data_IF_270591592342
#
_entry.id   IF_270591592342
#
_cell.length_a   1.000
_cell.length_b   1.000
_cell.length_c   1.000
_cell.angle_alpha   90.00
_cell.angle_beta   90.00
_cell.angle_gamma   90.00
#
_symmetry.space_group_name_H-M   'P 1'
#
loop_
_entity.id
_entity.type
_entity.pdbx_description
1 polymer ?
#
# COMPACT_ATOMS: atom_id res chain seq x y z
N UNK A 1 -5.91 -22.65 4.19
CA UNK A 1 -4.98 -20.99 3.80
C UNK A 1 -4.72 -21.37 2.73
N UNK A 2 -4.57 -20.35 2.27
CA UNK A 2 -4.09 -20.02 0.85
C UNK A 2 -2.25 -19.76 1.20
N UNK A 3 -1.68 -20.98 0.39
CA UNK A 3 0.37 -20.54 0.57
C UNK A 3 0.84 -19.16 -0.33
N UNK A 4 1.46 -18.32 0.19
CA UNK A 4 2.06 -16.95 -0.40
C UNK A 4 3.73 -17.60 0.14
N UNK A 5 4.37 -16.41 -1.07
CA UNK A 5 5.52 -16.63 -1.33
C UNK A 5 5.83 -15.06 -1.55
N UNK A 6 6.77 -14.57 -0.75
CA UNK A 6 6.83 -13.07 -0.89
C UNK A 6 8.56 -13.08 -1.19
N UNK A 7 8.62 -11.94 -2.69
CA UNK A 7 9.75 -11.91 -3.18
C UNK A 7 9.98 -10.06 -2.70
N UNK A 8 11.27 -9.96 -2.50
CA UNK A 8 11.33 -8.78 -1.61
C UNK A 8 11.32 -9.32 -0.21
N UNK A 9 11.96 -9.48 0.70
CA UNK A 9 11.65 -9.43 2.27
C UNK A 9 12.61 -7.99 2.76
N UNK A 10 12.08 -6.78 1.98
CA UNK A 10 12.37 -5.61 2.78
C UNK A 10 11.50 -4.88 3.61
N UNK A 11 11.36 -3.35 3.36
CA UNK A 11 10.17 -3.30 4.79
C UNK A 11 8.58 -3.22 4.19
N UNK A 12 8.08 -3.42 3.36
CA UNK A 12 6.78 -3.74 2.91
C UNK A 12 7.07 -4.97 2.91
N UNK A 13 7.52 -5.85 2.28
CA UNK A 13 7.69 -7.68 2.55
C UNK A 13 7.31 -7.91 3.95
N UNK A 14 8.43 -7.41 4.48
CA UNK A 14 8.49 -7.83 6.00
C UNK A 14 7.07 -7.80 7.36
N UNK A 15 6.74 -6.45 6.62
CA UNK A 15 5.31 -5.87 7.29
C UNK A 15 3.72 -7.14 6.82
N UNK A 16 4.04 -6.76 5.33
CA UNK A 16 3.24 -8.17 4.66
C UNK A 16 3.38 -9.59 5.45
N UNK A 17 5.00 -9.63 5.93
CA UNK A 17 4.89 -11.28 6.94
C UNK A 17 4.15 -10.97 8.12
N UNK A 18 4.37 -9.84 9.09
CA UNK A 18 3.89 -9.71 9.88
C UNK A 18 2.60 -9.48 10.02
N UNK A 19 1.65 -8.77 9.25
CA UNK A 19 0.21 -9.11 8.90
C UNK A 19 -0.16 -10.31 8.97
N UNK A 20 0.35 -11.16 7.72
CA UNK A 20 0.04 -12.23 7.54
C UNK A 20 -0.30 -13.38 8.28
N UNK A 21 0.90 -13.27 9.11
CA UNK A 21 1.47 -14.32 10.18
C UNK A 21 0.54 -14.25 11.40
N UNK A 22 -0.54 -13.36 11.78
CA UNK A 22 -1.86 -13.41 12.53
C UNK A 22 -3.17 -13.52 11.65
N UNK A 23 -2.81 -13.77 10.95
CA UNK A 23 -4.26 -14.12 9.57
C UNK A 23 -4.22 -15.41 9.61
N UNK A 24 -5.68 -15.90 9.47
CA UNK A 24 -5.84 -17.69 9.42
C UNK A 24 -5.68 -17.63 8.40
N UNK A 25 -6.11 -17.31 7.29
CA UNK A 25 -6.94 -17.42 5.60
C UNK A 25 -5.66 -17.61 4.73
N UNK A 26 -4.81 -17.10 5.32
CA UNK A 26 -2.85 -16.93 4.92
C UNK A 26 -1.36 -17.37 5.22
N UNK A 27 -0.91 -17.83 4.61
CA UNK A 27 0.21 -18.79 5.40
C UNK A 27 1.37 -18.53 4.25
N UNK A 28 2.78 -18.05 4.92
CA UNK A 28 3.75 -17.06 3.77
C UNK A 28 4.53 -18.81 4.26
N UNK A 29 4.96 -19.14 3.03
CA UNK A 29 5.88 -20.71 3.20
C UNK A 29 7.44 -20.12 2.58
N UNK A 30 7.25 -18.96 2.07
CA UNK A 30 8.75 -18.47 1.30
C UNK A 30 8.88 -17.44 1.58
N UNK A 31 10.06 -16.93 1.20
CA UNK A 31 10.28 -15.34 1.51
C UNK A 31 11.69 -15.49 0.40
N UNK A 32 11.68 -14.67 -0.71
CA UNK A 32 13.19 -14.50 -1.14
C UNK A 32 14.04 -13.13 -1.05
N UNK A 33 14.87 -13.06 -1.07
CA UNK A 33 15.47 -11.53 -1.15
C UNK A 33 17.34 -12.32 -0.95
N UNK A 34 18.22 -10.97 -1.78
CA UNK A 34 19.30 -11.29 -1.77
C UNK A 34 20.68 -11.28 -0.59
N UNK A 35 19.63 -11.23 0.69
CA UNK A 35 20.78 -11.50 2.20
C UNK A 35 20.49 -12.95 2.70
N UNK A 36 21.27 -12.89 3.63
CA UNK A 36 21.28 -14.48 4.62
C UNK A 36 19.69 -14.14 5.44
N UNK A 37 19.62 -15.90 5.95
CA UNK A 37 18.47 -15.62 6.92
C UNK A 37 18.64 -15.06 8.18
N UNK A 38 20.25 -15.07 9.08
CA UNK A 38 19.95 -14.33 10.00
C UNK A 38 19.90 -13.07 9.90
N UNK A 39 19.96 -12.34 8.97
CA UNK A 39 19.78 -10.52 8.27
C UNK A 39 18.17 -10.70 8.35
N UNK A 40 17.86 -11.53 7.46
CA UNK A 40 16.78 -11.53 7.48
C UNK A 40 15.63 -11.50 8.63
N UNK A 41 15.75 -12.56 9.30
CA UNK A 41 15.41 -12.77 10.67
C UNK A 41 15.32 -11.64 12.04
N UNK A 42 16.53 -11.00 11.94
CA UNK A 42 16.69 -10.11 12.90
C UNK A 42 15.85 -8.78 11.89
N UNK A 43 16.28 -8.27 11.12
CA UNK A 43 15.28 -7.31 10.15
C UNK A 43 13.73 -7.72 10.39
N UNK A 44 13.25 -8.75 10.82
CA UNK A 44 11.50 -9.07 10.74
C UNK A 44 11.36 -8.71 12.63
N UNK A 45 12.60 -9.48 13.56
CA UNK A 45 12.36 -9.29 15.20
C UNK A 45 12.41 -7.78 15.44
N UNK A 46 13.10 -6.85 14.80
CA UNK A 46 13.21 -6.12 15.32
C UNK A 46 13.34 -4.71 14.11
N UNK A 47 12.72 -3.93 14.49
CA UNK A 47 11.67 -2.46 13.84
C UNK A 47 11.98 -1.44 13.99
N UNK A 48 12.71 -0.87 13.38
CA UNK A 48 12.89 1.18 14.26
C UNK A 48 11.34 1.66 14.36
N UNK A 49 10.41 1.60 13.17
CA UNK A 49 9.28 2.12 13.28
C UNK A 49 8.20 1.24 14.40
N UNK A 50 7.60 0.20 13.28
CA UNK A 50 6.94 -0.86 14.08
C UNK A 50 7.50 -1.62 15.28
N UNK A 51 8.50 -1.66 15.92
CA UNK A 51 8.93 -1.46 17.14
C UNK A 51 9.51 -3.39 17.03
N UNK A 52 9.78 -4.15 17.72
CA UNK A 52 9.90 -5.68 18.24
C UNK A 52 8.55 -6.02 18.17
N UNK A 53 8.86 -6.99 16.66
CA UNK A 53 7.54 -8.30 16.32
C UNK A 53 7.61 -9.72 17.95
N UNK A 54 6.38 -9.05 18.11
CA UNK A 54 5.72 -9.76 19.51
C UNK A 54 5.64 -11.84 19.43
N UNK A 55 6.96 -12.14 18.67
CA UNK A 55 6.74 -13.75 18.32
C UNK A 55 8.37 -14.06 18.61
N UNK A 56 8.64 -15.08 18.80
CA UNK A 56 9.55 -15.86 19.14
C UNK A 56 10.26 -16.39 17.51
N UNK A 57 11.60 -15.46 17.10
CA UNK A 57 12.11 -15.30 15.79
C UNK A 57 13.65 -16.01 15.98
N UNK A 58 13.64 -17.37 15.12
CA UNK A 58 14.91 -17.96 15.24
C UNK A 58 15.62 -18.16 13.89
N UNK A 59 16.39 -18.83 13.68
CA UNK A 59 16.95 -19.49 12.66
C UNK A 59 17.57 -20.93 12.27
N UNK A 60 16.31 -21.43 11.09
CA UNK A 60 17.39 -23.33 11.57
C UNK A 60 17.63 -23.41 10.37
N UNK A 61 18.72 -23.46 9.54
CA UNK A 61 19.52 -23.75 8.69
C UNK A 61 19.25 -22.34 7.30
N UNK A 62 18.56 -22.47 6.13
CA UNK A 62 17.80 -21.55 5.56
C UNK A 62 16.59 -21.11 5.49
N UNK A 63 16.26 -21.25 7.14
CA UNK A 63 14.63 -21.05 7.05
C UNK A 63 14.62 -20.19 8.18
N UNK A 64 13.65 -18.85 8.21
CA UNK A 64 13.15 -18.57 9.19
C UNK A 64 12.20 -18.90 10.00
N UNK A 65 12.36 -18.75 11.37
CA UNK A 65 11.44 -19.74 12.29
C UNK A 65 10.58 -18.96 13.47
N UNK A 66 9.28 -19.15 13.09
CA UNK A 66 8.40 -17.70 14.16
C UNK A 66 7.83 -19.08 14.65
N UNK A 67 7.64 -18.44 15.95
CA UNK A 67 7.03 -19.52 16.95
C UNK A 67 6.44 -21.14 16.10
N UNK A 68 7.94 -21.62 16.28
CA UNK A 68 7.86 -23.07 15.86
C UNK A 68 7.74 -23.63 14.11
N UNK A 69 7.23 -22.34 13.16
CA UNK A 69 6.98 -22.32 12.28
C UNK A 69 7.60 -21.76 11.11
N UNK A 70 8.22 -22.78 9.98
CA UNK A 70 9.47 -22.91 9.38
C UNK A 70 8.91 -22.15 8.15
N UNK A 71 9.93 -20.77 7.67
CA UNK A 71 9.56 -20.26 6.52
C UNK A 71 10.93 -20.18 5.50
N UNK A 72 10.94 -20.71 4.29
CA UNK A 72 12.43 -21.01 3.33
C UNK A 72 12.32 -19.60 2.67
N UNK A 73 14.09 -19.37 3.36
CA UNK A 73 14.77 -18.09 2.91
C UNK A 73 15.18 -18.71 1.17
N UNK A 74 14.96 -17.74 0.19
CA UNK A 74 15.95 -17.80 -0.61
C UNK A 74 16.33 -16.85 -1.09
N UNK A 75 17.49 -16.71 -2.21
CA UNK A 75 18.57 -16.10 -2.39
C UNK A 75 18.54 -16.07 -4.21
N UNK A 76 17.22 -16.03 -4.65
CA UNK A 76 17.05 -15.92 -5.93
C UNK A 76 16.91 -14.46 -7.17
N UNK A 77 18.11 -14.36 -7.85
CA UNK A 77 17.72 -12.94 -8.70
C UNK A 77 16.60 -12.57 -9.59
N UNK A 78 16.71 -14.30 -10.52
CA UNK A 78 15.84 -14.72 -11.17
C UNK A 78 14.49 -15.33 -10.90
N UNK A 79 13.13 -14.58 -11.28
CA UNK A 79 12.08 -14.73 -10.51
C UNK A 79 11.60 -16.22 -10.81
N UNK A 80 11.74 -16.41 -12.39
CA UNK A 80 11.54 -17.72 -13.00
C UNK A 80 11.98 -19.03 -12.57
N UNK A 81 12.93 -18.89 -11.67
CA UNK A 81 13.58 -20.09 -11.26
C UNK A 81 13.68 -20.05 -9.94
N UNK A 82 12.26 -20.11 -8.75
CA UNK A 82 12.27 -19.85 -8.02
C UNK A 82 11.32 -20.73 -7.64
N UNK A 83 11.12 -21.42 -6.99
CA UNK A 83 10.42 -23.08 -6.98
C UNK A 83 8.86 -23.04 -6.48
N UNK A 84 8.01 -22.16 -6.96
CA UNK A 84 7.18 -21.60 -6.18
C UNK A 84 6.07 -22.79 -6.34
N UNK A 85 6.24 -23.36 -7.46
CA UNK A 85 5.40 -24.76 -7.49
C UNK A 85 4.97 -25.77 -6.56
N UNK A 86 6.92 -26.01 -6.62
CA UNK A 86 7.16 -27.27 -5.56
C UNK A 86 6.93 -26.86 -4.37
N UNK A 87 6.96 -25.70 -4.09
CA UNK A 87 7.08 -25.14 -2.28
C UNK A 87 5.12 -25.23 -2.52
N UNK A 88 4.20 -25.31 -3.38
CA UNK A 88 2.74 -25.28 -3.49
C UNK A 88 2.21 -23.55 -3.06
N UNK A 89 3.13 -22.65 -3.20
CA UNK A 89 2.76 -21.45 -3.34
C UNK A 89 1.60 -20.94 -4.38
N UNK A 90 1.03 -20.33 -3.96
CA UNK A 90 -0.25 -19.99 -4.86
C UNK A 90 -0.58 -18.42 -5.06
N UNK A 91 0.07 -17.53 -4.28
CA UNK A 91 -0.10 -16.03 -4.56
C UNK A 91 0.99 -15.57 -4.17
N UNK A 92 1.99 -14.81 -5.15
CA UNK A 92 3.22 -13.83 -4.91
C UNK A 92 3.02 -12.95 -4.06
N UNK A 93 3.50 -12.35 -3.74
CA UNK A 93 3.57 -10.83 -3.26
C UNK A 93 4.96 -10.25 -3.81
N UNK A 94 4.67 -9.43 -4.58
CA UNK A 94 5.89 -9.17 -5.70
C UNK A 94 6.11 -7.74 -4.81
N UNK A 95 7.42 -7.44 -3.86
CA UNK A 95 7.68 -6.09 -3.00
C UNK A 95 8.91 -5.97 -3.44
N UNK A 96 10.10 -6.15 -4.23
CA UNK A 96 11.38 -5.69 -4.83
C UNK A 96 11.16 -4.81 -5.07
N UNK A 97 10.35 -4.01 -5.88
CA UNK A 97 9.94 -2.40 -6.61
C UNK A 97 11.03 -3.38 -7.96
N UNK A 98 11.49 -4.28 -8.76
CA UNK A 98 12.01 -4.21 -9.47
C UNK A 98 11.15 -4.72 -10.48
N UNK A 99 10.35 -5.75 -10.08
CA UNK A 99 9.23 -6.51 -10.72
C UNK A 99 7.87 -5.73 -11.59
N UNK A 100 7.67 -4.22 -11.46
CA UNK A 100 6.86 -3.52 -11.63
C UNK A 100 6.25 -4.02 -13.31
N UNK A 101 6.63 -4.38 -13.93
CA UNK A 101 5.98 -4.28 -15.28
C UNK A 101 5.48 -5.95 -14.93
N UNK A 102 4.02 -6.04 -15.87
CA UNK A 102 3.31 -7.56 -15.56
C UNK A 102 4.19 -8.32 -16.54
N UNK A 103 4.62 -8.13 -17.70
CA UNK A 103 5.25 -9.33 -18.75
C UNK A 103 6.69 -9.85 -17.70
N UNK A 104 7.37 -8.54 -16.92
CA UNK A 104 8.30 -9.35 -15.97
C UNK A 104 7.58 -10.06 -14.95
N UNK A 105 7.01 -9.30 -14.50
CA UNK A 105 5.86 -10.21 -13.03
C UNK A 105 5.51 -11.27 -13.51
N UNK A 106 5.31 -11.77 -14.89
CA UNK A 106 4.66 -13.25 -15.28
C UNK A 106 5.64 -14.43 -15.09
N UNK A 107 7.16 -14.13 -14.37
CA UNK A 107 8.00 -14.82 -14.34
C UNK A 107 7.52 -15.57 -13.21
N UNK A 108 6.87 -15.07 -12.19
CA UNK A 108 6.33 -15.99 -11.23
C UNK A 108 5.51 -17.08 -11.68
N UNK A 109 4.45 -16.55 -12.36
CA UNK A 109 3.34 -17.84 -12.63
C UNK A 109 4.25 -19.00 -13.68
N UNK A 110 5.41 -18.71 -14.13
CA UNK A 110 6.38 -19.61 -15.04
C UNK A 110 6.33 -20.19 -14.21
N UNK A 111 6.97 -20.05 -13.10
CA UNK A 111 7.63 -20.72 -11.67
C UNK A 111 6.82 -21.21 -10.72
N UNK A 112 5.32 -21.22 -11.28
CA UNK A 112 4.81 -21.94 -10.70
C UNK A 112 3.57 -21.42 -9.34
N UNK A 113 3.42 -20.29 -9.38
CA UNK A 113 2.25 -19.29 -8.79
C UNK A 113 1.30 -19.22 -9.53
N UNK A 114 -0.16 -18.81 -9.21
CA UNK A 114 -1.18 -19.15 -9.44
C UNK A 114 -1.55 -17.25 -9.96
N UNK A 115 -1.10 -16.65 -8.85
CA UNK A 115 -1.24 -15.12 -8.87
C UNK A 115 -0.04 -14.09 -8.51
N UNK A 116 -0.13 -13.20 -9.09
CA UNK A 116 1.07 -12.10 -8.01
C UNK A 116 0.29 -11.26 -7.95
N UNK A 117 0.83 -10.61 -6.92
CA UNK A 117 0.32 -9.19 -6.46
C UNK A 117 1.14 -8.42 -6.01
N UNK A 118 1.23 -7.27 -7.08
CA UNK A 118 2.73 -5.98 -7.24
C UNK A 118 2.47 -5.51 -6.15
N UNK A 119 3.40 -4.65 -5.18
CA UNK A 119 3.22 -4.35 -4.08
C UNK A 119 3.39 -2.42 -4.40
N UNK A 120 2.85 -2.31 -5.61
CA UNK A 120 3.36 -0.76 -6.05
C UNK A 120 2.67 -0.92 -7.49
N UNK A 121 2.73 0.69 -7.75
CA UNK A 121 1.93 0.63 -9.15
C UNK A 121 2.64 -0.11 -10.27
N UNK A 122 2.09 -0.43 -10.97
CA UNK A 122 2.18 -1.67 -11.74
C UNK A 122 2.44 -0.67 -13.54
N UNK A 123 2.41 -1.56 -14.97
CA UNK A 123 2.56 -1.49 -15.94
C UNK A 123 2.19 -2.62 -16.45
N UNK A 124 1.17 -2.62 -17.44
CA UNK A 124 0.63 -3.82 -18.06
C UNK A 124 0.21 -4.92 -17.19
N UNK A 125 0.01 -4.58 -15.72
CA UNK A 125 -0.97 -5.78 -15.21
C UNK A 125 -2.07 -5.43 -15.60
N UNK A 126 -2.78 -6.64 -15.51
CA UNK A 126 -4.23 -7.09 -15.65
C UNK A 126 -5.13 -6.26 -15.15
N UNK A 127 -5.13 -6.18 -13.78
CA UNK A 127 -5.98 -5.02 -12.93
C UNK A 127 -5.00 -4.41 -11.92
N UNK A 128 -5.63 -3.26 -11.52
CA UNK A 128 -5.04 -2.68 -10.24
C UNK A 128 -6.48 -2.48 -9.78
N UNK A 129 -6.07 -2.35 -8.30
CA UNK A 129 -7.54 -2.87 -7.23
C UNK A 129 -6.71 -2.49 -6.09
N UNK A 130 -7.96 -1.41 -5.45
CA UNK A 130 -7.62 -0.56 -4.30
C UNK A 130 -8.97 -1.64 -3.34
N UNK A 131 -8.63 -1.91 -2.58
CA UNK A 131 -9.67 -2.44 -1.64
C UNK A 131 -10.40 -1.50 -1.28
N UNK A 132 -11.97 -1.62 -0.71
CA UNK A 132 -13.15 -0.88 -0.70
C UNK A 132 -13.64 0.27 -2.14
N UNK A 133 -12.84 -0.17 -2.97
CA UNK A 133 -12.76 0.98 -4.01
C UNK A 133 -13.71 -0.03 -5.54
N UNK A 134 -12.30 -0.81 -6.11
CA UNK A 134 -13.43 -1.96 -7.13
C UNK A 134 -12.64 -3.32 -7.05
N UNK A 135 -12.75 -3.80 -5.99
CA UNK A 135 -12.69 -5.05 -6.06
C UNK A 135 -13.06 -6.15 -6.43
N UNK A 136 -14.86 -5.71 -6.22
CA UNK A 136 -15.68 -6.29 -7.12
C UNK A 136 -15.20 -6.39 -8.72
N UNK A 137 -14.05 -6.05 -9.19
CA UNK A 137 -14.21 -6.04 -10.56
C UNK A 137 -13.10 -7.52 -10.94
N UNK A 138 -12.51 -7.58 -9.87
CA UNK A 138 -11.69 -9.03 -9.81
C UNK A 138 -12.20 -10.00 -10.95
N UNK A 139 -11.72 -10.70 -11.87
CA UNK A 139 -12.05 -11.98 -12.28
C UNK A 139 -11.17 -12.87 -12.46
N UNK A 140 -11.18 -13.84 -11.41
CA UNK A 140 -10.13 -15.03 -11.51
C UNK A 140 -9.78 -16.21 -12.79
N UNK A 141 -10.23 -15.65 -13.57
CA UNK A 141 -9.99 -16.72 -14.82
C UNK A 141 -8.69 -15.60 -16.17
N UNK A 142 -9.24 -13.86 -15.80
CA UNK A 142 -8.42 -12.94 -16.14
C UNK A 142 -7.11 -12.21 -15.97
N UNK A 143 -8.10 -12.13 -14.21
CA UNK A 143 -6.41 -11.46 -14.19
C UNK A 143 -5.50 -12.30 -13.11
N UNK A 144 -4.20 -12.33 -13.49
CA UNK A 144 -3.02 -13.26 -12.74
C UNK A 144 -1.73 -12.24 -12.20
N UNK A 145 -2.12 -11.22 -12.80
CA UNK A 145 -1.26 -10.00 -12.36
C UNK A 145 -2.11 -8.74 -11.95
N UNK A 146 -2.10 -8.82 -10.51
CA UNK A 146 -2.89 -8.00 -9.80
C UNK A 146 -1.80 -6.92 -9.01
N UNK A 147 -1.98 -5.24 -9.33
CA UNK A 147 -1.72 -4.26 -8.34
C UNK A 147 -2.27 -4.00 -7.86
N UNK A 148 -1.73 -3.54 -6.43
CA UNK A 148 -2.22 -2.70 -5.19
C UNK A 148 -2.06 -1.55 -5.18
N UNK A 149 -1.94 -0.98 -6.54
CA UNK A 149 -1.68 0.62 -6.13
C UNK A 149 -0.63 0.94 -5.56
N UNK A 150 -0.13 2.42 -4.89
CA UNK A 150 0.51 2.60 -4.30
C UNK A 150 -0.33 2.73 -2.61
N UNK A 151 0.88 3.01 -1.90
CA UNK A 151 -0.02 3.48 -0.56
C UNK A 151 -0.61 4.68 -0.49
N UNK A 152 -0.73 5.83 -1.34
CA UNK A 152 -1.43 6.86 -1.28
C UNK A 152 -2.34 7.11 -2.16
N UNK A 153 -2.43 6.32 -3.37
CA UNK A 153 -3.59 5.70 -4.18
C UNK A 153 -4.53 5.11 -3.00
N UNK A 154 -4.33 4.04 -2.78
CA UNK A 154 -4.83 3.48 -0.94
C UNK A 154 -5.64 4.29 -0.15
N UNK A 155 -4.32 5.37 0.22
CA UNK A 155 -5.64 6.51 0.79
C UNK A 155 -6.62 7.51 0.42
N UNK A 156 -5.85 7.60 -1.29
CA UNK A 156 -7.08 8.87 -1.62
C UNK A 156 -8.10 8.28 -2.11
N UNK A 157 -7.98 7.18 -3.04
CA UNK A 157 -9.49 6.74 -3.72
C UNK A 157 -10.56 6.11 -2.51
N UNK A 158 -10.95 5.81 -1.45
CA UNK A 158 -11.80 5.42 -0.76
C UNK A 158 -12.41 6.55 -0.42
N UNK A 159 -11.74 7.64 -0.02
CA UNK A 159 -12.67 9.09 0.78
C UNK A 159 -12.97 9.75 -0.49
N UNK A 160 -12.02 9.91 -1.92
CA UNK A 160 -12.70 10.48 -3.74
C UNK A 160 -13.63 9.75 -3.42
N UNK A 161 -13.95 8.33 -3.67
CA UNK A 161 -15.12 7.56 -3.76
C UNK A 161 -16.21 8.35 -3.11
N UNK A 162 -16.42 8.65 -1.94
CA UNK A 162 -17.39 8.86 -1.31
C UNK A 162 -17.59 10.41 -1.79
N UNK A 163 -16.67 10.98 -1.91
CA UNK A 163 -16.52 12.68 -2.95
C UNK A 163 -17.34 12.57 -3.88
N UNK A 164 -16.93 11.57 -5.10
CA UNK A 164 -17.62 11.61 -6.07
C UNK A 164 -19.03 11.14 -6.60
N UNK A 165 -19.71 9.87 -6.10
CA UNK A 165 -20.24 9.47 -5.53
C UNK A 165 -21.64 10.29 -5.09
N UNK A 166 -21.43 11.56 -3.77
CA UNK A 166 -22.24 12.23 -2.97
C UNK A 166 -22.24 13.03 -4.01
N UNK A 167 -21.35 13.94 -3.99
CA UNK A 167 -21.14 15.80 -4.74
C UNK A 167 -20.77 15.61 -5.86
N UNK A 168 -20.29 14.93 -6.53
CA UNK A 168 -19.61 14.89 -7.76
C UNK A 168 -18.40 15.58 -7.97
N UNK A 169 -17.37 15.12 -8.38
CA UNK A 169 -16.04 16.37 -8.29
C UNK A 169 -15.65 16.33 -10.16
N UNK A 170 -15.38 17.99 -9.84
CA UNK A 170 -15.04 18.40 -11.34
C UNK A 170 -13.80 18.50 -11.79
N UNK A 171 -13.10 18.83 -10.90
CA UNK A 171 -11.24 18.84 -10.99
C UNK A 171 -10.45 18.32 -9.32
N UNK A 172 -9.26 18.63 -9.22
CA UNK A 172 -9.17 18.78 -8.11
C UNK A 172 -7.39 18.53 -8.00
N UNK A 173 -6.77 19.10 -7.16
CA UNK A 173 -5.53 18.63 -6.81
C UNK A 173 -4.86 17.97 -5.71
N UNK A 174 -4.15 17.50 -5.42
CA UNK A 174 -4.01 16.36 -4.49
C UNK A 174 -2.18 16.75 -4.37
N UNK A 175 -1.72 17.50 -2.88
CA UNK A 175 -0.63 17.11 -2.35
C UNK A 175 -0.83 15.87 -1.17
N UNK A 176 0.48 14.75 -1.48
CA UNK A 176 0.73 14.35 -0.40
C UNK A 176 2.01 14.48 0.28
N UNK A 177 1.95 15.21 1.63
CA UNK A 177 3.06 15.40 2.62
C UNK A 177 3.37 13.98 3.11
N UNK A 178 4.48 13.26 2.45
CA UNK A 178 4.94 11.94 2.45
C UNK A 178 6.47 12.16 3.15
N UNK A 179 6.20 10.91 4.51
CA UNK A 179 7.64 10.20 5.18
C UNK A 179 8.65 9.86 3.87
N UNK A 180 9.65 9.52 4.15
CA UNK A 180 11.23 9.24 3.35
C UNK A 180 10.73 7.83 3.44
N UNK A 181 11.50 7.07 2.32
CA UNK A 181 11.30 5.73 1.94
C UNK A 181 12.53 5.51 1.34
N UNK A 182 13.13 4.54 1.49
CA UNK A 182 14.32 3.70 0.80
C UNK A 182 14.86 4.18 -0.46
N UNK A 183 13.81 4.73 -1.07
CA UNK A 183 14.53 5.24 -2.31
C UNK A 183 14.98 6.65 -2.76
N UNK A 184 15.20 7.72 -1.14
CA UNK A 184 15.70 8.49 -1.17
C UNK A 184 17.04 7.97 -0.11
N UNK A 185 18.30 9.07 -0.77
CA UNK A 185 19.74 9.04 -0.08
C UNK A 185 19.72 9.58 1.53
N UNK A 186 19.98 9.21 2.33
CA UNK A 186 20.15 9.30 3.97
C UNK A 186 21.41 10.40 3.34
N UNK A 187 22.15 10.57 2.72
CA UNK A 187 23.38 11.81 2.42
C UNK A 187 23.66 12.22 1.14
N UNK A 188 23.57 12.79 0.79
CA UNK A 188 23.67 13.53 -0.62
C UNK A 188 24.44 12.74 -1.51
N UNK A 189 23.59 11.81 -2.44
CA UNK A 189 24.09 10.81 -3.45
C UNK A 189 23.44 10.81 -4.49
N UNK A 190 24.25 10.22 -5.89
CA UNK A 190 23.58 10.66 -7.16
C UNK A 190 21.92 9.82 -7.26
N UNK A 191 21.00 10.13 -7.84
CA UNK A 191 19.81 9.88 -8.19
C UNK A 191 18.79 10.51 -9.32
N UNK A 192 18.19 9.57 -9.91
CA UNK A 192 17.53 10.00 -11.30
C UNK A 192 17.02 11.50 -11.13
N UNK A 193 16.05 11.38 -9.72
CA UNK A 193 15.38 12.73 -9.45
C UNK A 193 16.68 13.70 -8.72
N UNK A 194 17.21 14.71 -9.28
CA UNK A 194 17.87 15.58 -8.09
C UNK A 194 17.23 15.54 -6.91
N UNK A 195 16.08 15.93 -6.71
CA UNK A 195 15.63 16.65 -5.57
C UNK A 195 16.05 15.04 -4.31
N UNK A 196 15.16 13.92 -4.76
CA UNK A 196 15.97 13.01 -4.17
C UNK A 196 16.99 12.33 -3.78
N UNK A 197 17.95 12.80 -4.88
CA UNK A 197 19.35 12.89 -4.17
C UNK A 197 19.89 13.65 -2.87
N UNK A 198 18.99 14.52 -2.75
CA UNK A 198 19.36 14.81 -1.43
C UNK A 198 19.17 14.13 0.27
N UNK A 199 19.51 14.98 1.44
CA UNK A 199 19.46 14.20 2.53
C UNK A 199 17.94 13.90 2.59
N UNK A 200 17.62 12.79 2.73
CA UNK A 200 16.18 12.68 3.35
C UNK A 200 15.35 13.64 4.51
N UNK A 201 16.63 13.03 6.17
CA UNK A 201 16.65 13.49 7.17
C UNK A 201 16.19 14.63 7.71
N UNK A 202 16.73 15.85 6.92
CA UNK A 202 17.23 17.12 7.04
C UNK A 202 16.17 18.13 6.16
N UNK A 203 15.52 17.40 4.83
CA UNK A 203 15.02 17.89 3.85
C UNK A 203 13.42 18.19 3.55
N UNK A 204 12.84 19.52 2.85
CA UNK A 204 11.22 18.77 2.46
C UNK A 204 12.12 18.79 1.35
N UNK A 205 11.42 17.33 0.42
CA UNK A 205 11.85 16.94 -0.79
C UNK A 205 10.53 17.52 -1.82
N UNK A 206 10.44 18.11 -2.56
CA UNK A 206 8.91 18.28 -4.07
C UNK A 206 9.35 17.06 -4.60
N UNK A 207 8.44 16.25 -4.97
CA UNK A 207 8.85 15.56 -6.11
C UNK A 207 7.58 14.79 -6.96
N UNK A 208 7.81 14.03 -7.90
CA UNK A 208 6.58 13.52 -8.30
C UNK A 208 5.92 12.45 -7.74
N UNK A 209 4.49 12.31 -8.01
CA UNK A 209 4.21 10.82 -7.35
C UNK A 209 2.68 10.58 -8.72
N UNK A 210 2.77 9.30 -9.15
CA UNK A 210 1.43 9.15 -9.88
C UNK A 210 0.40 8.52 -9.22
N UNK A 211 0.11 8.68 -7.99
CA UNK A 211 -1.16 7.96 -7.09
C UNK A 211 -2.18 9.06 -7.63
N UNK A 212 -2.54 10.35 -8.02
CA UNK A 212 -3.56 11.20 -8.49
C UNK A 212 -4.14 10.70 -9.84
N UNK A 213 -2.93 10.14 -10.89
CA UNK A 213 -3.53 9.65 -12.02
C UNK A 213 -3.69 8.14 -11.73
N UNK A 214 -3.06 7.75 -10.98
CA UNK A 214 -3.25 6.35 -10.40
C UNK A 214 -5.05 6.15 -10.01
N UNK A 215 -5.75 6.81 -9.48
CA UNK A 215 -6.81 6.41 -9.24
C UNK A 215 -7.35 6.73 -9.99
N UNK A 216 -7.87 7.02 -11.07
CA UNK A 216 -8.31 7.10 -12.46
C UNK A 216 -8.42 5.95 -13.00
N UNK A 217 -7.44 4.89 -12.81
CA UNK A 217 -7.29 3.37 -12.87
C UNK A 217 -8.65 2.61 -11.73
N UNK A 218 -9.09 2.83 -11.15
CA UNK A 218 -9.67 2.31 -10.17
C UNK A 218 -10.85 2.57 -9.84
N UNK A 219 -10.89 4.70 -10.47
CA UNK A 219 -12.51 5.27 -10.47
C UNK A 219 -12.49 6.06 -11.77
N UNK A 220 -12.51 5.19 -12.70
CA UNK A 220 -12.54 5.46 -14.25
C UNK A 220 -13.30 7.04 -14.27
N UNK A 221 -14.00 7.24 -14.05
CA UNK A 221 -14.88 8.56 -13.74
C UNK A 221 -14.01 9.98 -13.69
N UNK A 222 -13.01 10.30 -12.77
CA UNK A 222 -12.01 10.80 -12.46
C UNK A 222 -10.70 10.90 -13.37
N UNK A 223 -10.85 10.24 -14.56
CA UNK A 223 -9.89 10.43 -15.64
C UNK A 223 -9.44 11.56 -16.05
N UNK A 224 -8.42 12.29 -15.71
CA UNK A 224 -8.30 13.50 -15.94
C UNK A 224 -8.83 14.91 -15.32
N UNK A 225 -9.39 14.40 -13.97
CA UNK A 225 -10.12 14.80 -13.29
C UNK A 225 -9.21 15.63 -12.37
N UNK A 226 -8.25 14.66 -11.63
CA UNK A 226 -6.91 14.85 -10.79
C UNK A 226 -5.71 14.57 -10.88
N UNK A 227 -5.17 16.02 -10.36
CA UNK A 227 -3.98 15.88 -10.33
C UNK A 227 -2.86 16.44 -9.27
N UNK A 228 -1.69 16.20 -8.62
CA UNK A 228 -1.12 16.09 -7.60
C UNK A 228 0.14 15.65 -7.98
N UNK A 229 1.07 15.85 -7.03
CA UNK A 229 2.76 16.04 -6.80
C UNK A 229 2.72 15.46 -4.71
N UNK A 230 3.96 15.26 -4.68
CA UNK A 230 4.55 14.71 -3.31
C UNK A 230 5.37 15.60 -2.71
N UNK A 231 5.17 15.61 -1.34
CA UNK A 231 6.29 16.38 -0.52
C UNK A 231 6.68 15.86 0.46
N UNK A 232 8.56 15.06 0.10
CA UNK A 232 9.01 14.07 1.48
C UNK A 232 9.34 14.67 2.42
N UNK A 233 8.91 14.51 3.83
CA UNK A 233 9.37 15.06 4.78
C UNK A 233 10.26 14.09 5.86
N UNK A 234 11.05 14.95 6.93
CA UNK A 234 11.36 14.12 7.86
C UNK A 234 11.32 13.29 8.86
N UNK A 235 10.19 12.75 8.17
CA UNK A 235 9.24 11.48 9.38
C UNK A 235 9.83 10.18 8.32
N UNK A 236 9.64 9.24 9.90
CA UNK A 236 9.89 7.93 9.03
C UNK A 236 8.70 6.87 8.56
N UNK A 237 7.53 7.48 9.10
CA UNK A 237 6.09 6.90 8.80
C UNK A 237 5.27 7.47 9.25
N UNK A 238 3.93 7.46 8.61
CA UNK A 238 2.93 8.31 8.81
C UNK A 238 2.84 9.18 7.18
N UNK A 239 2.49 9.30 7.09
CA UNK A 239 1.78 10.45 5.85
C UNK A 239 0.13 10.87 5.36
N UNK A 240 0.32 11.72 5.06
CA UNK A 240 -0.96 12.22 4.64
C UNK A 240 -0.94 13.27 3.38
N UNK A 241 -2.11 13.22 2.62
CA UNK A 241 -2.75 13.29 1.77
C UNK A 241 -3.62 14.59 1.81
N UNK A 242 -3.68 15.82 1.09
CA UNK A 242 -4.47 16.72 0.79
C UNK A 242 -5.26 16.92 -0.28
N UNK A 243 -6.53 16.80 -0.38
CA UNK A 243 -7.07 17.05 -1.52
C UNK A 243 -8.10 17.93 -1.95
N UNK A 244 -7.48 19.08 -2.69
CA UNK A 244 -8.11 20.14 -2.99
C UNK A 244 -8.97 19.82 -4.42
N UNK A 245 -10.62 19.59 -4.21
CA UNK A 245 -11.44 19.72 -5.21
C UNK A 245 -12.19 20.49 -5.32
N UNK A 246 -12.97 21.25 -6.58
CA UNK A 246 -13.69 21.88 -7.00
C UNK A 246 -15.39 20.53 -7.50
N UNK A 247 -16.49 20.77 -6.67
CA UNK A 247 -17.10 19.72 -6.36
C UNK A 247 -18.60 20.06 -7.30
N UNK A 248 -19.32 19.13 -8.03
CA UNK A 248 -20.17 19.49 -8.87
C UNK A 248 -21.90 20.16 -8.47
N UNK A 249 -21.78 19.92 -6.39
CA UNK A 249 -23.06 20.25 -5.98
C UNK A 249 -22.79 21.05 -4.70
N UNK A 250 -23.61 22.29 -4.54
CA UNK A 250 -22.93 23.08 -3.58
C UNK A 250 -23.47 22.12 -2.15
N UNK A 251 -22.44 22.47 -0.82
CA UNK A 251 -22.12 21.57 0.11
C UNK A 251 -21.64 22.58 1.30
N UNK A 252 -21.63 21.85 2.67
CA UNK A 252 -20.88 22.30 3.92
C UNK A 252 -19.41 21.55 4.05
N UNK A 253 -19.07 21.98 4.70
CA UNK A 253 -17.96 20.83 5.43
C UNK A 253 -18.59 20.19 6.50
N UNK A 254 -19.51 20.24 6.94
CA UNK A 254 -20.33 19.41 8.38
C UNK A 254 -21.10 18.34 7.23
N UNK A 255 -21.68 18.84 5.73
CA UNK A 255 -22.05 17.60 5.09
C UNK A 255 -20.87 16.31 4.73
N UNK A 256 -19.84 16.97 3.66
CA UNK A 256 -18.70 16.41 3.43
C UNK A 256 -17.96 15.90 4.44
N UNK A 257 -18.16 15.85 5.78
CA UNK A 257 -17.81 15.04 7.14
C UNK A 257 -18.90 14.07 7.56
N UNK A 258 -19.68 14.36 7.24
CA UNK A 258 -21.08 13.51 7.69
C UNK A 258 -21.14 12.15 6.68
N UNK A 259 -20.72 12.81 5.52
CA UNK A 259 -21.01 11.39 4.52
C UNK A 259 -19.51 10.72 4.73
N UNK A 260 -18.21 11.34 5.05
CA UNK A 260 -17.45 10.53 5.02
C UNK A 260 -17.32 9.38 6.62
N UNK A 261 -17.77 10.40 7.45
CA UNK A 261 -17.78 9.26 8.53
C UNK A 261 -19.23 8.05 8.21
N UNK A 262 -20.16 8.25 7.87
CA UNK A 262 -21.16 7.20 7.50
C UNK A 262 -20.33 6.28 6.73
N UNK A 263 -19.36 6.67 5.76
CA UNK A 263 -18.79 5.76 4.88
C UNK A 263 -17.88 5.09 5.96
N UNK A 264 -17.30 5.72 7.04
CA UNK A 264 -16.01 4.72 7.51
C UNK A 264 -16.96 4.14 8.75
N UNK A 265 -17.83 4.17 8.97
CA UNK A 265 -19.28 3.41 9.79
C UNK A 265 -19.51 2.32 9.01
N UNK A 266 -20.22 2.78 7.58
CA UNK A 266 -20.36 1.47 7.08
C UNK A 266 -20.02 1.02 5.95
N UNK A 267 -20.07 0.95 4.31
CA UNK A 267 -19.62 0.10 3.58
C UNK A 267 -17.84 -0.09 3.45
N UNK A 268 -17.22 1.65 4.09
CA UNK A 268 -16.13 1.07 4.26
C UNK A 268 -15.10 1.22 5.53
N UNK A 269 -15.72 0.29 6.32
CA UNK A 269 -15.85 -0.43 7.00
C UNK A 269 -14.38 -0.78 7.24
N UNK A 270 -13.45 -0.69 8.01
CA UNK A 270 -11.97 -1.21 7.73
C UNK A 270 -10.52 -0.62 6.76
N UNK A 271 -11.58 -0.03 5.82
CA UNK A 271 -10.79 0.59 4.66
C UNK A 271 -10.43 2.02 5.26
N UNK A 272 -11.63 2.87 5.42
CA UNK A 272 -11.88 4.55 5.68
C UNK A 272 -12.00 4.51 7.51
N UNK A 273 -11.26 5.66 7.80
CA UNK A 273 -11.65 5.62 9.37
C UNK A 273 -11.69 7.19 9.07
N UNK A 274 -12.44 7.58 10.30
CA UNK A 274 -12.74 9.22 10.51
C UNK A 274 -12.47 9.49 12.21
N UNK A 275 -11.58 10.85 11.79
CA UNK A 275 -10.78 10.81 13.28
C UNK A 275 -11.60 12.59 13.31
N UNK A 276 -11.96 13.27 14.58
CA UNK A 276 -12.29 14.55 15.31
C UNK A 276 -11.10 15.03 16.35
N UNK A 277 -10.10 14.36 16.97
CA UNK A 277 -9.40 14.44 17.71
C UNK A 277 -7.92 15.24 17.07
N UNK A 278 -7.54 16.03 17.94
CA UNK A 278 -6.42 17.20 17.05
C UNK A 278 -4.93 15.94 17.16
N UNK A 279 -5.14 14.95 16.53
CA UNK A 279 -4.03 13.54 16.47
C UNK A 279 -2.67 14.31 16.00
N UNK A 280 -1.80 13.78 15.46
CA UNK A 280 -0.27 14.09 14.57
C UNK A 280 -0.02 12.98 14.23
N UNK A 281 0.62 12.67 12.90
CA UNK A 281 1.44 11.66 12.13
C UNK A 281 1.47 10.13 13.14
N UNK A 282 2.28 10.83 13.99
CA UNK A 282 2.61 9.36 15.22
C UNK A 282 1.47 8.64 16.02
N UNK A 283 0.56 9.30 16.22
CA UNK A 283 -0.65 8.54 16.86
C UNK A 283 -1.30 8.09 16.03
N UNK A 284 -0.89 7.96 14.51
CA UNK A 284 -1.60 6.52 13.25
C UNK A 284 -0.38 5.73 13.33
N UNK A 285 0.76 5.66 13.68
CA UNK A 285 1.89 4.40 13.11
C UNK A 285 0.93 2.98 13.83
N UNK A 286 1.26 2.05 12.85
CA UNK A 286 0.67 1.19 13.24
C UNK A 286 -0.88 0.69 12.97
N UNK A 287 -1.50 1.67 12.32
CA UNK A 287 -2.63 1.83 12.10
C UNK A 287 -3.23 0.94 11.03
N UNK A 288 -4.08 0.14 10.72
CA UNK A 288 -3.99 -0.74 9.83
C UNK A 288 -5.21 -0.13 8.32
N UNK A 289 -6.01 0.85 9.06
CA UNK A 289 -6.84 1.77 7.98
C UNK A 289 -5.82 2.11 6.55
N UNK A 290 -6.35 2.32 5.37
CA UNK A 290 -6.02 2.79 4.44
C UNK A 290 -6.03 4.26 4.23
N UNK A 291 -7.01 4.88 4.92
CA UNK A 291 -7.56 6.06 4.87
C UNK A 291 -7.82 6.88 6.66
N UNK A 292 -7.61 7.89 6.85
CA UNK A 292 -8.34 7.89 8.40
C UNK A 292 -8.36 9.78 7.75
N UNK A 293 -9.57 10.42 7.62
CA UNK A 293 -9.54 11.74 7.68
C UNK A 293 -9.78 12.41 8.42
N UNK A 294 -9.32 13.27 8.73
CA UNK A 294 -9.19 14.08 9.44
C UNK A 294 -10.05 15.51 9.47
N UNK A 295 -11.10 14.89 10.34
CA UNK A 295 -12.51 16.22 10.22
C UNK A 295 -12.24 17.18 10.39
N UNK A 296 -11.47 17.81 11.60
CA UNK A 296 -11.14 18.94 11.78
C UNK A 296 -10.08 19.63 10.76
N UNK A 297 -10.09 19.30 10.00
CA UNK A 297 -9.50 20.18 8.35
C UNK A 297 -9.57 19.90 7.51
N UNK A 298 -10.93 19.49 7.88
CA UNK A 298 -12.01 19.69 6.37
C UNK A 298 -12.42 21.40 6.41
N UNK A 299 -12.12 22.25 5.17
CA UNK A 299 -13.05 23.43 4.58
C UNK A 299 -13.43 23.37 4.10
N UNK A 300 -13.81 24.67 3.10
CA UNK A 300 -14.76 25.33 2.57
C UNK A 300 -14.19 26.90 1.75
N UNK A 301 -13.89 26.47 0.53
CA UNK A 301 -14.07 27.90 0.22
C UNK A 301 -15.10 28.81 -0.88
N UNK A 302 -16.21 29.39 -0.62
CA UNK A 302 -17.76 28.55 -0.97
C UNK A 302 -17.92 27.83 -1.18
N UNK A 303 -19.08 27.28 -1.88
CA UNK A 303 -20.31 26.49 -1.83
C UNK A 303 -19.42 25.36 -2.68
N UNK A 304 -18.53 25.39 -3.49
CA UNK A 304 -18.40 23.62 -3.85
C UNK A 304 -16.22 23.83 -3.97
N UNK A 305 -16.07 24.64 -3.56
CA UNK A 305 -14.65 23.78 -3.30
C UNK A 305 -14.28 23.93 -2.40
N UNK A 306 -13.60 22.30 -1.90
CA UNK A 306 -14.08 21.53 -0.50
C UNK A 306 -12.24 20.99 -0.56
N UNK A 307 -11.47 21.33 0.74
CA UNK A 307 -10.39 20.82 1.02
C UNK A 307 -10.78 19.79 2.12
N UNK A 308 -10.33 18.13 1.87
CA UNK A 308 -10.22 16.66 2.13
C UNK A 308 -8.61 16.26 2.69
N UNK A 309 -8.27 16.17 4.06
CA UNK A 309 -7.44 15.96 4.45
C UNK A 309 -7.41 14.14 5.08
N UNK A 310 -6.27 13.38 4.82
CA UNK A 310 -6.55 11.84 5.46
C UNK A 310 -5.21 11.61 5.65
N UNK A 311 -5.26 10.94 6.60
CA UNK A 311 -3.74 10.01 7.48
C UNK A 311 -4.09 8.90 7.34
N UNK A 312 -2.57 8.44 6.74
CA UNK A 312 -2.41 7.03 6.56
C UNK A 312 -1.30 6.38 6.88
N UNK A 313 -1.00 5.40 7.89
CA UNK A 313 0.43 4.47 8.15
C UNK A 313 0.79 3.77 6.36
N UNK A 314 1.61 4.61 5.82
CA UNK A 314 2.30 4.07 4.10
C UNK A 314 2.88 2.81 4.20
N UNK A 315 3.30 2.60 5.85
CA UNK A 315 3.88 0.72 5.54
C UNK A 315 2.67 0.11 6.07
N UNK A 316 2.31 -0.38 7.65
CA UNK A 316 1.07 -0.81 7.88
C UNK A 316 -0.01 -0.80 7.48
N UNK A 317 -0.80 0.41 7.00
CA UNK A 317 -1.89 0.01 6.90
C UNK A 317 -1.89 -0.61 5.48
N UNK A 318 -0.94 0.02 4.31
CA UNK A 318 -0.73 -0.49 2.76
C UNK A 318 -0.15 -1.87 3.09
N UNK A 319 0.20 -2.57 3.95
CA UNK A 319 0.46 -4.04 4.01
C UNK A 319 -0.38 -5.38 4.47
N UNK A 320 -1.67 -4.44 5.35
CA UNK A 320 -2.47 -5.02 5.61
C UNK A 320 -3.58 -5.31 4.50
N UNK A 321 -3.56 -4.17 3.37
CA UNK A 321 -4.37 -4.19 2.25
C UNK A 321 -4.27 -5.33 1.21
N UNK A 322 -2.26 -5.19 1.20
CA UNK A 322 -1.54 -6.36 0.63
C UNK A 322 -2.43 -8.32 0.85
N UNK A 323 -2.38 -8.31 2.28
CA UNK A 323 -2.79 -9.28 2.98
C UNK A 323 -4.40 -9.32 2.31
N UNK A 324 -5.31 -7.81 2.63
CA UNK A 324 -6.53 -8.75 2.26
C UNK A 324 -6.78 -8.31 1.10
N UNK A 325 -6.42 -7.83 0.31
CA UNK A 325 -5.96 -8.60 -1.24
C UNK A 325 -5.74 -10.11 -1.62
N UNK A 326 -4.58 -10.62 -1.03
CA UNK A 326 -4.52 -11.97 -1.13
C UNK A 326 -5.38 -12.51 -0.51
N UNK A 327 -6.36 -12.25 0.68
CA UNK A 327 -7.37 -13.21 1.10
C UNK A 327 -8.57 -13.30 0.23
N UNK A 328 -8.74 -11.69 -0.53
CA UNK A 328 -9.98 -11.71 -1.85
C UNK A 328 -9.89 -12.21 -2.92
N UNK A 329 -8.84 -12.25 -3.35
CA UNK A 329 -8.09 -13.33 -4.31
C UNK A 329 -8.15 -14.86 -4.07
N UNK A 330 -8.04 -15.35 -2.88
CA UNK A 330 -8.42 -16.53 -2.43
C UNK A 330 -9.58 -17.20 -2.13
N UNK A 331 -10.39 -16.38 -1.72
CA UNK A 331 -11.56 -16.66 -1.75
C UNK A 331 -12.74 -16.65 -2.66
N UNK A 332 -12.10 -15.31 -3.82
CA UNK A 332 -12.91 -15.34 -5.48
C UNK A 332 -12.66 -16.51 -6.36
N UNK A 333 -11.23 -17.42 -6.19
CA UNK A 333 -10.90 -18.33 -6.66
C UNK A 333 -9.49 -17.97 -7.61
N UNK A 334 -8.70 -18.28 -7.30
CA UNK A 334 -7.20 -18.60 -7.65
C UNK A 334 -6.91 -19.08 -9.53
#
# INVERSE_FOLDING_TARGET
MTKVGINGFGRIGREVFRVAFTNPDVEVVAVNDLTDAETLAHLLKYDSVHGTFPHEVTVDGDCIVVDGKKVQVLAQTDPAKLPWGELGVEIVVESTGRFTDGPKAAAHIEAGAKKVIISAPAKQEDITIVMGVNEDKYDPAKHHIISNASCTTNCLAPFTKVLMEKFGIESGLMTTVHSYTNDQRILDLPHKDLRRARAAACSIIPTTTGAAKAVALVLPELKGKLNGFAMRVPTPNVSITDLTVLLQKDTTAEEINAALKEAAEGKLKGILGYNELPLVSRDYNGCPLSSIVDGLSTMMVGPRMAKVVSWYDNEWGYSNRVVDLACYIAAKGL
#
